data_IF_424650141761
#
_entry.id   IF_424650141761
#
_cell.length_a   1.000
_cell.length_b   1.000
_cell.length_c   1.000
_cell.angle_alpha   90.00
_cell.angle_beta   90.00
_cell.angle_gamma   90.00
#
_symmetry.space_group_name_H-M   'P 1'
#
loop_
_entity.id
_entity.type
_entity.pdbx_description
1 polymer ?
#
# COMPACT_ATOMS: atom_id res chain seq x y z
N UNK A 1 -14.94 -30.45 -17.22
CA UNK A 1 -14.12 -29.89 -16.30
C UNK A 1 -13.40 -28.34 -16.36
N UNK A 2 -14.18 -27.64 -15.67
CA UNK A 2 -14.08 -25.80 -15.50
C UNK A 2 -12.70 -25.39 -15.33
N UNK A 3 -11.29 -24.93 -15.72
CA UNK A 3 -10.79 -24.46 -15.55
C UNK A 3 -10.91 -22.85 -15.39
N UNK A 4 -11.06 -22.64 -14.18
CA UNK A 4 -11.55 -21.23 -13.77
C UNK A 4 -10.24 -20.24 -13.78
N UNK A 5 -9.74 -20.05 -15.00
CA UNK A 5 -8.81 -18.78 -15.03
C UNK A 5 -8.78 -17.97 -14.06
N UNK A 6 -8.31 -18.08 -12.71
CA UNK A 6 -8.37 -16.76 -12.02
C UNK A 6 -7.82 -15.49 -12.51
N UNK A 7 -8.43 -14.69 -13.08
CA UNK A 7 -8.01 -12.88 -13.56
C UNK A 7 -6.78 -12.76 -13.08
N UNK A 8 -5.23 -12.65 -13.59
CA UNK A 8 -4.44 -12.77 -12.98
C UNK A 8 -4.35 -10.94 -12.37
N UNK A 9 -4.88 -10.10 -12.07
CA UNK A 9 -4.50 -8.78 -12.07
C UNK A 9 -4.05 -9.04 -10.36
N UNK A 10 -3.14 -8.25 -10.34
CA UNK A 10 -2.19 -8.14 -9.34
C UNK A 10 -2.93 -7.76 -8.22
N UNK A 11 -3.37 -7.99 -6.80
CA UNK A 11 -3.60 -6.74 -5.98
C UNK A 11 -3.53 -5.67 -5.68
N UNK A 12 -3.89 -4.29 -5.50
CA UNK A 12 -4.13 -2.91 -5.63
C UNK A 12 -3.30 -2.55 -4.18
N UNK A 13 -2.45 -1.97 -4.15
CA UNK A 13 -2.23 -1.28 -2.41
C UNK A 13 -2.91 -0.60 -1.98
N UNK A 14 -3.73 -1.23 -0.51
CA UNK A 14 -4.68 -0.68 0.32
C UNK A 14 -3.81 1.23 0.23
N UNK A 15 -2.87 1.81 0.67
CA UNK A 15 -2.68 2.81 0.70
C UNK A 15 -2.67 3.49 -1.06
N UNK A 16 -2.30 3.13 -1.63
CA UNK A 16 -2.64 3.20 -3.12
C UNK A 16 -4.27 3.64 -3.05
N UNK A 17 -5.07 3.13 -2.84
CA UNK A 17 -6.69 3.00 -3.11
C UNK A 17 -6.67 3.97 -2.22
N UNK A 18 -6.59 4.41 -1.09
CA UNK A 18 -7.00 5.09 -0.05
C UNK A 18 -6.48 6.54 -0.70
N UNK A 19 -5.02 7.05 -1.04
CA UNK A 19 -4.82 8.34 -2.11
C UNK A 19 -5.79 8.96 -2.93
N UNK A 20 -5.65 7.54 -4.19
CA UNK A 20 -6.51 8.12 -5.26
C UNK A 20 -7.94 8.24 -5.19
N UNK A 21 -8.50 7.53 -3.88
CA UNK A 21 -10.21 7.80 -3.76
C UNK A 21 -10.10 9.51 -2.63
N UNK A 22 -9.24 9.62 -2.14
CA UNK A 22 -9.03 10.93 -1.26
C UNK A 22 -8.41 12.15 -2.40
N UNK A 23 -8.25 12.05 -3.49
CA UNK A 23 -7.81 12.37 -4.45
C UNK A 23 -6.27 13.07 -3.92
N UNK A 24 -5.65 12.29 -3.37
CA UNK A 24 -4.14 13.00 -2.82
C UNK A 24 -2.95 12.38 -3.70
N UNK A 25 -1.96 13.23 -3.84
CA UNK A 25 -0.88 12.76 -4.25
C UNK A 25 0.24 12.05 -3.37
N UNK A 26 0.89 11.57 -3.97
CA UNK A 26 2.03 10.79 -3.32
C UNK A 26 3.32 11.59 -2.33
N UNK A 27 3.24 13.03 -2.88
CA UNK A 27 3.57 13.93 -1.97
C UNK A 27 3.05 14.05 -0.91
N UNK A 28 1.37 14.35 -0.93
CA UNK A 28 0.82 15.06 0.34
C UNK A 28 1.21 13.38 1.58
N UNK A 29 0.97 12.25 0.82
CA UNK A 29 1.16 11.29 1.84
C UNK A 29 2.68 11.21 2.54
N UNK A 30 3.98 11.70 1.69
CA UNK A 30 5.03 11.39 1.95
C UNK A 30 5.00 12.68 3.14
N UNK A 31 4.91 13.41 2.72
CA UNK A 31 4.64 14.97 3.87
C UNK A 31 4.36 14.78 5.26
N UNK A 32 3.01 14.23 4.94
CA UNK A 32 2.34 14.00 6.46
C UNK A 32 3.04 12.65 7.12
N UNK A 33 3.63 11.89 6.24
CA UNK A 33 4.89 10.52 7.73
C UNK A 33 6.29 11.02 7.72
N UNK A 34 6.45 12.27 7.13
CA UNK A 34 7.78 12.57 7.08
C UNK A 34 8.70 11.53 6.39
N UNK A 35 8.53 11.44 5.10
CA UNK A 35 9.40 10.50 4.52
C UNK A 35 9.13 10.85 3.24
N UNK A 36 10.33 10.42 2.07
CA UNK A 36 10.28 10.81 0.45
C UNK A 36 8.95 10.70 -0.29
N UNK A 37 8.74 11.25 -1.23
CA UNK A 37 7.62 10.98 -2.43
C UNK A 37 7.94 9.22 -2.82
N UNK A 38 9.43 9.11 -2.87
CA UNK A 38 9.94 7.90 -3.59
C UNK A 38 10.18 7.07 -2.78
N UNK A 39 9.86 6.80 -1.73
CA UNK A 39 9.75 5.95 -0.77
C UNK A 39 7.95 5.59 -0.45
N UNK A 40 7.02 6.09 -0.96
CA UNK A 40 5.60 6.05 -0.91
C UNK A 40 5.69 5.28 -2.04
N UNK A 41 6.22 5.63 -3.18
CA UNK A 41 5.84 4.96 -4.68
C UNK A 41 6.51 3.79 -4.53
N UNK A 42 7.45 3.79 -4.04
CA UNK A 42 8.29 2.23 -3.40
C UNK A 42 7.35 0.89 -2.82
N UNK A 43 6.93 1.81 -1.43
CA UNK A 43 5.57 0.98 -0.66
C UNK A 43 4.69 0.43 -1.63
N UNK A 44 3.86 1.73 -2.21
CA UNK A 44 2.26 1.57 -3.03
C UNK A 44 2.73 0.59 -4.43
N UNK A 45 3.98 0.11 -4.62
CA UNK A 45 4.50 -0.67 -5.68
C UNK A 45 4.58 -2.27 -5.09
N UNK A 46 4.54 -2.12 -3.97
CA UNK A 46 5.57 -3.24 -3.14
C UNK A 46 6.53 -3.52 -3.34
N UNK A 47 7.47 -3.05 -4.21
CA UNK A 47 8.87 -3.06 -3.95
C UNK A 47 9.96 -2.43 -2.67
N UNK A 48 8.57 -1.89 -1.99
CA UNK A 48 9.45 -2.10 -0.43
C UNK A 48 8.27 -2.08 0.67
N UNK A 49 8.82 -2.53 1.22
CA UNK A 49 8.27 -2.96 3.00
C UNK A 49 8.38 -2.02 3.88
N UNK A 50 7.78 -1.31 4.29
CA UNK A 50 7.71 -0.42 5.50
C UNK A 50 7.94 -0.94 6.87
N UNK A 51 8.61 -0.27 7.61
CA UNK A 51 9.05 -0.70 8.98
C UNK A 51 7.49 -0.59 9.72
N UNK A 52 7.56 -1.85 10.76
CA UNK A 52 6.17 -1.83 11.56
C UNK A 52 5.79 -0.74 12.00
N UNK A 53 6.65 0.61 12.09
CA UNK A 53 6.55 1.97 13.02
C UNK A 53 5.97 2.49 11.82
N UNK A 54 6.65 2.59 10.44
CA UNK A 54 6.01 3.59 9.14
C UNK A 54 4.91 2.42 8.85
N UNK A 55 4.38 1.83 9.06
CA UNK A 55 2.97 1.08 8.94
C UNK A 55 1.94 1.23 9.66
N UNK A 56 2.33 1.31 11.10
CA UNK A 56 1.35 1.90 12.13
C UNK A 56 0.99 3.44 12.15
N UNK A 57 2.36 4.60 11.35
CA UNK A 57 2.10 5.97 11.20
C UNK A 57 0.88 6.15 9.98
N UNK A 58 1.16 5.09 8.89
CA UNK A 58 0.10 4.97 7.58
C UNK A 58 -1.25 4.99 8.21
N UNK A 59 -1.46 3.80 9.12
CA UNK A 59 -2.71 3.83 9.70
C UNK A 59 -3.34 4.70 10.48
N UNK A 60 -2.53 5.67 11.16
CA UNK A 60 -2.54 6.23 12.05
C UNK A 60 -3.39 7.83 11.07
N UNK A 61 -2.32 8.01 9.45
CA UNK A 61 -2.24 9.39 8.85
C UNK A 61 -3.99 9.03 8.02
N UNK A 62 -4.52 7.37 7.58
CA UNK A 62 -5.51 7.54 7.50
C UNK A 62 -6.53 7.44 8.08
N UNK A 63 -6.19 7.09 9.46
CA UNK A 63 -7.28 7.39 10.56
C UNK A 63 -8.18 6.08 10.40
N UNK A 64 -6.89 4.94 10.16
CA UNK A 64 -7.36 3.70 10.47
C UNK A 64 -8.25 2.98 9.02
N UNK A 65 -7.91 3.93 8.18
CA UNK A 65 -8.62 3.49 6.33
C UNK A 65 -7.54 2.39 5.80
N UNK A 66 -6.65 2.41 6.35
CA UNK A 66 -5.84 1.46 5.70
C UNK A 66 -4.98 1.47 7.12
N UNK A 67 -5.06 -0.39 7.08
CA UNK A 67 -4.48 -1.02 8.20
C UNK A 67 -3.01 -1.10 7.80
N UNK A 68 -2.64 -1.31 9.23
CA UNK A 68 -1.00 -1.30 9.45
C UNK A 68 -0.64 -3.12 8.92
N UNK A 69 -1.27 -4.13 9.29
CA UNK A 69 -1.15 -5.02 8.95
C UNK A 69 -1.36 -5.44 7.40
N UNK A 70 -2.04 -4.95 6.51
CA UNK A 70 -2.46 -4.91 5.20
C UNK A 70 -1.25 -4.21 3.97
N UNK A 71 -0.52 -3.14 4.50
CA UNK A 71 0.49 -2.93 4.37
C UNK A 71 1.43 -3.55 4.35
N UNK A 72 1.85 -4.24 5.33
CA UNK A 72 3.06 -5.22 5.81
C UNK A 72 2.66 -6.08 4.77
N UNK A 73 1.97 -7.23 4.48
CA UNK A 73 1.14 -8.23 3.96
C UNK A 73 1.41 -8.39 2.08
N UNK A 74 1.31 -6.89 2.01
CA UNK A 74 0.86 -6.23 0.02
C UNK A 74 1.98 -6.71 -0.25
N UNK A 75 3.51 -7.05 -0.07
CA UNK A 75 4.38 -7.34 -1.00
C UNK A 75 4.45 -9.02 -1.15
N UNK A 76 3.85 -9.77 0.01
CA UNK A 76 3.62 -10.82 -0.13
C UNK A 76 3.14 -11.85 -0.74
N UNK A 77 1.65 -11.04 -1.04
CA UNK A 77 0.44 -11.17 -1.74
C UNK A 77 1.02 -11.06 -3.36
N UNK A 78 1.84 -9.87 -3.61
CA UNK A 78 2.23 -10.09 -5.01
C UNK A 78 3.29 -11.33 -5.62
N UNK A 79 3.89 -12.07 -4.60
CA UNK A 79 4.71 -13.25 -4.91
C UNK A 79 4.37 -14.78 -4.64
N UNK A 80 2.70 -14.47 -4.72
CA UNK A 80 2.27 -15.60 -4.33
C UNK A 80 1.84 -16.41 -5.37
N UNK A 81 2.50 -16.77 -6.32
CA UNK A 81 2.15 -17.53 -7.55
C UNK A 81 2.92 -18.93 -7.42
#
# INVERSE_FOLDING_TARGET
MSKNSKSSSLPIHPLYKYRVFRDLTQEHIAKTLGVSRAHISGIERGTHVPSPKLAQAIEQATIGAVRADEVLLYSQQLNSD
#
